data_IF_409603716098
#
_entry.id   IF_409603716098
#
_cell.length_a   1.000
_cell.length_b   1.000
_cell.length_c   1.000
_cell.angle_alpha   90.00
_cell.angle_beta   90.00
_cell.angle_gamma   90.00
#
_symmetry.space_group_name_H-M   'P 1'
#
loop_
_entity.id
_entity.type
_entity.pdbx_description
1 polymer ?
#
# COMPACT_ATOMS: atom_id res chain seq x y z
N UNK A 1 14.39 -9.82 -9.69
CA UNK A 1 12.77 -9.61 -9.61
C UNK A 1 12.61 -9.03 -8.10
N UNK A 2 11.93 -8.31 -7.81
CA UNK A 2 12.00 -7.41 -6.62
C UNK A 2 10.63 -6.88 -6.68
N UNK A 3 10.24 -6.30 -5.75
CA UNK A 3 8.68 -5.31 -5.40
C UNK A 3 8.81 -3.89 -4.48
N UNK A 4 8.03 -2.93 -5.22
CA UNK A 4 8.45 -1.87 -4.22
C UNK A 4 6.61 -1.32 -3.88
N UNK A 5 7.00 -0.79 -2.58
CA UNK A 5 5.74 -0.90 -1.75
C UNK A 5 5.77 0.92 -1.69
N UNK A 6 4.89 1.81 -2.06
CA UNK A 6 4.92 3.08 -1.92
C UNK A 6 3.52 3.67 -1.00
N UNK A 7 3.38 4.58 -0.61
CA UNK A 7 2.33 5.09 0.35
C UNK A 7 2.91 6.60 0.00
N UNK A 8 1.41 7.24 -0.40
CA UNK A 8 1.02 8.69 -0.45
C UNK A 8 0.64 8.97 0.70
N UNK A 9 1.57 9.79 1.58
CA UNK A 9 0.55 9.96 3.30
C UNK A 9 1.08 11.36 2.89
N UNK A 10 1.11 12.30 2.58
CA UNK A 10 1.19 13.49 2.12
C UNK A 10 0.81 14.10 0.90
N UNK A 11 0.50 15.32 0.65
CA UNK A 11 0.40 16.55 0.00
C UNK A 11 2.23 16.73 -0.68
N UNK A 12 2.64 16.85 -2.26
CA UNK A 12 3.40 17.25 -2.56
C UNK A 12 3.38 18.68 -2.11
N UNK A 13 4.96 18.98 -1.66
CA UNK A 13 5.73 20.62 -1.51
C UNK A 13 5.76 21.02 -2.55
N UNK A 14 5.17 22.49 -2.53
CA UNK A 14 5.47 23.15 -3.64
C UNK A 14 6.84 23.96 -3.56
N UNK A 15 7.38 24.00 -4.48
CA UNK A 15 8.86 24.82 -4.18
C UNK A 15 9.24 25.84 -5.21
N UNK A 16 9.97 26.95 -4.70
CA UNK A 16 10.06 28.30 -5.70
C UNK A 16 11.52 27.79 -6.18
N UNK A 17 11.46 27.78 -7.71
CA UNK A 17 12.56 27.48 -7.93
C UNK A 17 13.40 28.92 -8.91
N UNK A 18 14.16 29.40 -8.21
CA UNK A 18 14.81 30.93 -8.81
C UNK A 18 15.17 30.82 -9.93
N UNK A 19 15.77 29.64 -10.75
CA UNK A 19 16.24 29.23 -12.32
C UNK A 19 15.08 29.53 -13.53
N UNK A 20 13.77 29.39 -13.04
CA UNK A 20 12.68 29.68 -13.58
C UNK A 20 11.76 30.72 -13.08
N UNK A 21 11.88 31.52 -12.14
CA UNK A 21 11.31 32.66 -11.35
C UNK A 21 9.88 31.72 -11.04
N UNK A 22 9.61 30.67 -11.04
CA UNK A 22 8.35 29.98 -10.83
C UNK A 22 8.49 29.10 -9.28
N UNK A 23 7.05 29.22 -9.39
CA UNK A 23 6.67 27.87 -8.02
C UNK A 23 6.27 26.41 -9.34
N UNK A 24 7.09 25.19 -8.61
CA UNK A 24 7.35 24.04 -9.10
C UNK A 24 7.32 23.03 -7.94
N UNK A 25 6.12 22.37 -8.24
CA UNK A 25 5.31 21.54 -7.14
C UNK A 25 6.61 20.43 -7.84
N UNK A 26 6.81 19.43 -6.75
CA UNK A 26 7.25 17.83 -6.98
C UNK A 26 6.22 17.23 -7.72
N UNK A 27 6.84 16.80 -8.93
CA UNK A 27 5.59 16.81 -10.13
C UNK A 27 4.91 14.92 -9.83
N UNK A 28 6.10 14.63 -9.59
CA UNK A 28 6.26 13.02 -9.31
C UNK A 28 5.07 12.43 -7.77
N UNK A 29 3.53 12.80 -8.37
CA UNK A 29 3.28 12.39 -7.35
C UNK A 29 1.41 12.08 -7.85
N UNK A 30 2.14 10.95 -8.72
CA UNK A 30 1.00 10.30 -9.78
C UNK A 30 -0.73 10.04 -8.96
N UNK A 31 -0.37 10.09 -7.78
CA UNK A 31 -1.80 9.39 -6.98
C UNK A 31 -2.25 10.38 -6.06
N UNK A 32 -3.42 10.45 -5.34
CA UNK A 32 -3.73 11.08 -4.49
C UNK A 32 -3.86 10.54 -2.81
N UNK A 33 -3.56 11.43 -2.19
CA UNK A 33 -2.88 10.96 -0.72
C UNK A 33 -3.93 9.82 0.09
N UNK A 34 -2.91 9.04 0.87
CA UNK A 34 -4.17 7.95 0.92
C UNK A 34 -4.15 6.97 -0.10
N UNK A 35 -3.27 6.80 -0.79
CA UNK A 35 -3.05 5.21 -1.65
C UNK A 35 -1.97 5.10 -1.64
N UNK A 36 -1.92 3.50 -1.87
CA UNK A 36 -1.23 2.49 -2.11
C UNK A 36 -0.64 1.65 -3.09
N UNK A 37 0.36 1.61 -3.35
CA UNK A 37 1.06 1.09 -4.97
C UNK A 37 1.59 -0.11 -4.48
N UNK A 38 1.54 -1.23 -4.88
CA UNK A 38 2.42 -2.23 -4.65
C UNK A 38 2.60 -2.70 -6.47
N UNK A 39 4.03 -3.01 -6.43
CA UNK A 39 4.89 -3.03 -8.05
C UNK A 39 5.57 -3.75 -7.89
N UNK A 40 5.95 -4.55 -8.91
CA UNK A 40 7.23 -5.54 -9.69
C UNK A 40 8.00 -5.08 -10.20
N UNK A 41 9.01 -5.37 -9.92
CA UNK A 41 10.49 -4.38 -10.53
C UNK A 41 11.23 -5.72 -11.09
N UNK A 42 11.37 -5.63 -11.95
CA UNK A 42 12.21 -6.70 -13.23
C UNK A 42 13.48 -5.22 -13.99
N UNK A 43 14.86 -5.66 -14.10
CA UNK A 43 15.61 -4.91 -14.12
C UNK A 43 15.53 -3.33 -14.64
N UNK A 44 14.89 -2.81 -13.34
CA UNK A 44 14.77 -1.46 -13.03
C UNK A 44 13.35 -1.22 -13.48
N UNK A 45 12.59 -1.53 -14.07
CA UNK A 45 11.49 -1.26 -14.61
C UNK A 45 10.09 -1.92 -13.45
N UNK A 46 9.36 -0.72 -13.53
CA UNK A 46 8.03 -1.34 -12.45
C UNK A 46 6.93 -1.55 -13.34
N UNK A 47 6.15 -2.96 -12.51
CA UNK A 47 4.89 -2.84 -13.15
C UNK A 47 3.84 -3.05 -12.06
N UNK A 48 2.94 -1.98 -12.01
CA UNK A 48 2.24 -1.83 -11.06
C UNK A 48 0.90 -3.37 -11.12
N UNK A 49 1.26 -3.48 -9.71
CA UNK A 49 0.58 -4.93 -9.54
C UNK A 49 -1.42 -4.34 -8.91
N UNK A 50 -1.03 -3.58 -8.09
CA UNK A 50 -2.27 -3.29 -7.09
C UNK A 50 -2.28 -2.14 -6.48
N UNK A 51 -3.22 -0.97 -6.76
CA UNK A 51 -3.24 0.19 -6.23
C UNK A 51 -4.46 0.03 -5.24
N UNK A 52 -4.53 0.68 -4.30
CA UNK A 52 -5.67 0.57 -3.33
C UNK A 52 -5.63 2.08 -2.71
N UNK A 53 -6.68 2.29 -2.14
CA UNK A 53 -7.21 3.19 -1.30
C UNK A 53 -7.18 3.15 0.47
N UNK A 54 -6.36 3.84 1.14
CA UNK A 54 -6.32 3.68 2.65
C UNK A 54 -7.68 3.42 3.05
N UNK A 55 -8.76 4.13 2.66
CA UNK A 55 -10.32 4.05 3.26
C UNK A 55 -10.97 2.90 3.07
N UNK A 56 -9.59 1.88 2.38
CA UNK A 56 -11.24 0.61 1.34
C UNK A 56 -10.25 -0.12 2.17
N UNK A 57 -8.94 -0.07 3.41
CA UNK A 57 -8.62 -1.08 4.05
C UNK A 57 -8.88 -1.39 5.21
N UNK A 58 -9.25 -2.65 5.33
CA UNK A 58 -10.05 -3.51 6.33
C UNK A 58 -8.92 -3.85 7.65
N UNK A 59 -7.91 -4.44 7.18
CA UNK A 59 -7.30 -4.90 8.33
C UNK A 59 -5.96 -5.01 7.88
N UNK A 60 -4.71 -4.57 8.39
CA UNK A 60 -3.16 -4.98 8.02
C UNK A 60 -2.53 -6.09 9.92
N UNK A 61 -2.39 -7.27 8.75
CA UNK A 61 -1.65 -8.74 10.19
C UNK A 61 -0.62 -8.61 10.02
N UNK A 62 0.17 -8.99 11.17
CA UNK A 62 1.35 -9.84 10.65
C UNK A 62 1.49 -10.80 10.55
N UNK A 63 2.70 -11.50 10.41
CA UNK A 63 2.83 -12.90 9.95
C UNK A 63 2.11 -13.88 10.99
N UNK A 64 1.26 -14.54 10.87
CA UNK A 64 1.07 -15.92 11.63
C UNK A 64 -0.50 -15.55 11.99
N UNK A 65 -0.61 -14.11 11.62
CA UNK A 65 -2.15 -13.43 12.31
C UNK A 65 -3.02 -13.48 11.23
N UNK A 66 -4.27 -13.32 11.76
CA UNK A 66 -5.54 -13.58 10.35
C UNK A 66 -6.51 -12.67 10.15
N UNK A 67 -6.99 -12.20 9.72
CA UNK A 67 -8.34 -10.57 9.72
C UNK A 67 -9.24 -12.35 10.09
N UNK A 68 -10.16 -11.59 11.07
CA UNK A 68 -10.87 -12.36 11.48
C UNK A 68 -12.87 -11.98 11.75
N UNK A 69 -12.48 -10.43 11.03
CA UNK A 69 -13.87 -9.69 11.22
C UNK A 69 -15.00 -10.36 10.29
N UNK A 70 -15.78 -9.04 9.88
CA UNK A 70 -16.85 -9.50 9.15
C UNK A 70 -16.36 -10.03 7.17
N UNK A 71 -17.19 -11.06 6.51
CA UNK A 71 -16.59 -11.45 5.81
C UNK A 71 -15.22 -12.33 5.75
N UNK A 72 -14.42 -12.53 6.75
CA UNK A 72 -13.48 -13.36 6.81
C UNK A 72 -13.04 -14.85 6.27
N UNK A 73 -14.19 -15.47 5.94
CA UNK A 73 -14.20 -16.78 5.12
C UNK A 73 -14.13 -16.09 3.53
N UNK A 74 -14.39 -15.20 3.27
CA UNK A 74 -14.45 -15.02 1.71
C UNK A 74 -13.64 -14.03 1.17
N UNK A 75 -12.51 -13.77 2.05
CA UNK A 75 -11.31 -13.01 1.72
C UNK A 75 -10.33 -13.48 0.03
N UNK A 76 -10.35 -13.13 -0.85
CA UNK A 76 -9.86 -13.50 -2.18
C UNK A 76 -8.21 -13.41 -2.00
N UNK A 77 -7.64 -14.16 -2.06
CA UNK A 77 -5.89 -13.88 -1.98
C UNK A 77 -5.73 -13.56 -3.18
N UNK A 78 -5.12 -12.09 -3.72
CA UNK A 78 -5.10 -11.51 -5.04
C UNK A 78 -3.22 -11.67 -5.19
N UNK A 79 -2.51 -11.54 -4.81
CA UNK A 79 -1.05 -11.48 -4.78
C UNK A 79 -0.17 -12.03 -3.37
N UNK A 80 0.64 -11.95 -4.09
CA UNK A 80 2.20 -12.16 -2.69
C UNK A 80 3.22 -11.36 -3.20
N UNK A 81 3.34 -10.55 -3.09
CA UNK A 81 4.63 -8.91 -3.29
C UNK A 81 5.46 -9.76 -2.08
N UNK A 82 5.80 -10.30 -1.37
CA UNK A 82 6.52 -10.56 -0.06
C UNK A 82 7.83 -11.41 -0.48
N UNK A 83 7.97 -11.91 -1.56
CA UNK A 83 9.34 -12.87 -1.82
C UNK A 83 9.84 -13.72 -0.60
N UNK A 84 8.15 -14.18 0.25
CA UNK A 84 7.97 -14.87 1.10
C UNK A 84 6.93 -15.56 1.03
N UNK A 85 7.00 -17.16 1.83
CA UNK A 85 5.43 -17.74 1.90
C UNK A 85 4.59 -16.98 2.53
N UNK A 86 3.76 -17.03 2.16
CA UNK A 86 2.43 -16.39 2.69
C UNK A 86 2.36 -16.25 4.30
N UNK A 87 2.66 -17.33 5.23
CA UNK A 87 2.48 -17.69 6.87
C UNK A 87 3.52 -17.06 6.92
N UNK A 88 4.53 -16.14 6.50
CA UNK A 88 6.17 -15.33 7.28
C UNK A 88 5.56 -13.96 6.30
N UNK A 89 4.67 -13.38 5.75
CA UNK A 89 4.66 -11.91 5.34
C UNK A 89 3.20 -11.59 6.12
N UNK A 90 3.63 -10.27 5.99
CA UNK A 90 2.13 -9.20 6.08
C UNK A 90 1.08 -9.73 5.04
N UNK A 91 0.03 -9.40 6.11
CA UNK A 91 -1.17 -9.12 4.87
C UNK A 91 -1.55 -8.10 5.24
N UNK A 92 -2.21 -7.31 3.83
CA UNK A 92 -3.36 -6.33 4.22
C UNK A 92 -4.50 -6.80 3.03
N UNK A 93 -5.65 -6.79 4.06
CA UNK A 93 -6.98 -7.08 3.87
C UNK A 93 -7.92 -5.49 3.27
N UNK A 94 -8.29 -5.68 2.09
CA UNK A 94 -9.00 -4.33 1.47
C UNK A 94 -10.32 -4.82 0.81
N UNK A 95 -10.80 -3.74 0.65
CA UNK A 95 -12.14 -3.28 -0.22
C UNK A 95 -12.10 -3.24 -1.87
N UNK A 96 -12.45 -4.50 -2.49
CA UNK A 96 -12.46 -4.21 -3.96
C UNK A 96 -13.53 -4.48 -4.69
N UNK A 97 -14.31 -3.78 -4.89
CA UNK A 97 -16.02 -3.95 -5.29
C UNK A 97 -16.44 -4.28 -4.22
N UNK A 98 -17.24 -5.64 -4.81
CA UNK A 98 -18.08 -5.97 -3.30
C UNK A 98 -17.69 -6.62 -2.86
N UNK A 99 -16.25 -7.25 -3.02
CA UNK A 99 -15.16 -8.84 -2.46
C UNK A 99 -14.02 -7.67 -1.40
N UNK A 100 -13.61 -8.60 -0.40
CA UNK A 100 -12.39 -8.24 0.20
C UNK A 100 -11.61 -9.41 -0.47
N UNK A 101 -9.94 -8.29 -0.87
CA UNK A 101 -8.78 -9.36 -1.06
C UNK A 101 -8.23 -8.61 -0.11
N UNK A 102 -6.77 -10.10 -0.76
CA UNK A 102 -5.64 -9.52 0.37
C UNK A 102 -4.40 -9.83 -0.28
N UNK A 103 -3.59 -8.91 0.06
CA UNK A 103 -2.13 -8.99 -0.27
C UNK A 103 -1.17 -9.09 0.73
N UNK A 104 -0.69 -10.65 0.16
CA UNK A 104 0.79 -10.34 0.95
C UNK A 104 1.89 -9.58 0.71
N UNK A 105 2.69 -9.16 1.65
CA UNK A 105 4.00 -8.18 1.45
C UNK A 105 4.79 -8.12 2.42
N UNK A 106 5.92 -6.81 2.64
CA UNK A 106 7.01 -7.42 3.46
C UNK A 106 7.07 -6.43 4.07
N UNK A 107 6.51 -5.30 4.76
CA UNK A 107 6.74 -3.82 4.90
C UNK A 107 7.76 -3.92 5.87
N UNK A 108 8.86 -2.69 6.27
CA UNK A 108 8.77 -2.16 6.88
C UNK A 108 8.50 -1.21 8.02
N UNK A 109 8.68 -0.74 9.32
CA UNK A 109 7.97 0.10 10.44
C UNK A 109 7.44 0.91 9.99
N UNK A 110 8.80 1.55 9.33
CA UNK A 110 8.09 3.34 8.55
C UNK A 110 6.70 2.78 7.47
N UNK A 111 7.25 2.20 6.66
CA UNK A 111 6.17 1.86 6.00
C UNK A 111 4.38 1.47 6.85
N UNK A 112 4.05 1.44 7.67
CA UNK A 112 3.53 0.56 8.77
C UNK A 112 2.56 1.60 9.63
N UNK A 113 3.68 2.51 9.89
CA UNK A 113 3.20 3.77 10.62
C UNK A 113 2.39 4.79 9.47
N UNK A 114 2.83 5.10 8.06
CA UNK A 114 2.40 5.84 7.45
C UNK A 114 0.71 5.06 6.74
N UNK A 115 0.89 3.73 6.92
CA UNK A 115 -0.66 2.73 6.38
C UNK A 115 -1.44 3.45 7.67
N UNK A 116 -0.95 3.37 8.60
CA UNK A 116 -1.76 3.75 9.73
C UNK A 116 -2.08 5.26 10.26
N UNK A 117 -2.01 6.16 9.47
CA UNK A 117 -2.08 7.59 8.94
C UNK A 117 -2.90 7.66 8.07
N UNK A 118 -3.02 6.74 6.69
CA UNK A 118 -3.62 7.07 5.97
C UNK A 118 -5.17 6.13 6.04
N UNK A 119 -4.87 4.88 6.80
CA UNK A 119 -5.96 4.16 7.47
C UNK A 119 -6.86 3.49 8.94
N UNK A 120 -6.75 4.74 9.36
CA UNK A 120 -6.90 5.27 10.77
C UNK A 120 -8.01 4.00 11.44
N UNK A 121 -9.15 3.46 10.13
CA UNK A 121 -10.01 2.83 10.70
C UNK A 121 -9.72 1.32 10.19
N UNK A 122 -8.66 1.39 9.67
CA UNK A 122 -8.42 -0.14 9.63
C UNK A 122 -8.00 -1.28 11.00
N UNK A 123 -7.98 -2.68 11.08
CA UNK A 123 -7.42 -3.27 12.38
C UNK A 123 -6.24 -3.61 12.34
N UNK A 124 -5.31 -3.39 13.27
CA UNK A 124 -3.91 -3.60 12.65
C UNK A 124 -3.70 -5.26 14.18
N UNK A 125 -3.89 -6.13 13.07
CA UNK A 125 -3.73 -7.54 14.18
C UNK A 125 -2.17 -8.37 13.94
#
# INVERSE_FOLDING_TARGET
IGFRYTVFYKEPETVYDPRFDDMITHEDYPYPVGTIVFERIVSAKGTTIETLCGGDIVAVCAPGSEYSGENASSVIDSANVSCKKAEKAYSIVYKKGDALHRIFFNPDEEFLNHVREIAPQAEFC
#
